data_IF_335473720823
#
_entry.id   IF_335473720823
#
_cell.length_a   1.000
_cell.length_b   1.000
_cell.length_c   1.000
_cell.angle_alpha   90.00
_cell.angle_beta   90.00
_cell.angle_gamma   90.00
#
_symmetry.space_group_name_H-M   'P 1'
#
loop_
_entity.id
_entity.type
_entity.pdbx_description
1 polymer ?
#
# COMPACT_ATOMS: atom_id res chain seq x y z
N UNK A 1 -0.15 -13.63 -0.98
CA UNK A 1 -0.13 -12.08 -0.72
C UNK A 1 -0.92 -11.16 -0.03
N UNK A 2 -0.53 -10.11 1.05
CA UNK A 2 -1.72 -9.06 1.35
C UNK A 2 -1.46 -8.25 1.47
N UNK A 3 -2.12 -6.76 1.62
CA UNK A 3 -2.24 -5.45 1.54
C UNK A 3 -2.99 -5.13 1.69
N UNK A 4 -2.72 -4.00 2.65
CA UNK A 4 -3.59 -2.96 3.47
C UNK A 4 -3.41 -1.74 3.04
N UNK A 5 -4.40 -0.86 2.80
CA UNK A 5 -4.52 0.59 2.27
C UNK A 5 -4.87 1.06 3.57
N UNK A 6 -4.32 2.38 3.86
CA UNK A 6 -4.61 3.39 5.41
C UNK A 6 -4.98 4.48 4.52
N UNK A 7 -5.79 5.70 5.01
CA UNK A 7 -5.47 7.10 4.49
C UNK A 7 -4.24 7.63 4.03
N UNK A 8 -3.12 7.31 4.85
CA UNK A 8 -1.96 7.73 5.56
C UNK A 8 -0.40 6.84 4.69
N UNK A 9 -0.94 5.48 5.16
CA UNK A 9 0.10 4.64 4.60
C UNK A 9 -0.55 3.13 3.92
N UNK A 10 0.39 2.40 3.86
CA UNK A 10 0.11 1.19 2.86
C UNK A 10 1.26 0.23 3.81
N UNK A 11 0.66 -0.92 3.90
CA UNK A 11 1.18 -2.33 4.68
C UNK A 11 0.97 -3.18 3.47
N UNK A 12 2.17 -4.06 3.17
CA UNK A 12 2.20 -4.87 2.08
C UNK A 12 3.24 -6.21 2.68
N UNK A 13 2.47 -7.66 2.47
CA UNK A 13 3.29 -8.85 2.02
C UNK A 13 3.55 -9.27 0.85
N UNK A 14 4.75 -9.26 0.57
CA UNK A 14 5.17 -10.06 -0.95
C UNK A 14 5.94 -10.87 -0.70
N UNK A 15 6.15 -12.36 -1.75
CA UNK A 15 6.75 -12.87 -1.80
C UNK A 15 7.23 -12.28 -3.40
N UNK A 16 8.50 -12.47 -2.95
CA UNK A 16 9.47 -12.01 -3.92
C UNK A 16 10.58 -13.22 -4.67
N UNK A 17 11.53 -12.97 -5.69
CA UNK A 17 12.50 -13.67 -5.47
C UNK A 17 14.00 -13.34 -4.37
N UNK A 18 14.58 -14.45 -4.89
CA UNK A 18 15.70 -14.74 -3.29
C UNK A 18 16.75 -13.56 -3.58
N UNK A 19 17.03 -12.95 -4.86
CA UNK A 19 17.62 -11.76 -4.41
C UNK A 19 16.79 -10.60 -5.42
N UNK A 20 16.34 -10.03 -4.58
CA UNK A 20 15.55 -8.49 -5.11
C UNK A 20 16.03 -6.99 -4.50
N UNK A 21 16.62 -6.45 -5.88
CA UNK A 21 16.63 -5.03 -5.58
C UNK A 21 15.10 -4.46 -4.79
N UNK A 22 15.04 -4.14 -3.58
CA UNK A 22 14.21 -3.70 -2.60
C UNK A 22 13.93 -2.29 -2.45
N UNK A 23 15.03 -1.56 -2.39
CA UNK A 23 14.93 0.02 -2.84
C UNK A 23 14.00 0.21 -4.38
N UNK A 24 14.96 -0.50 -5.48
CA UNK A 24 13.96 -0.48 -6.81
C UNK A 24 12.79 -0.51 -6.60
N UNK A 25 12.38 -1.74 -6.23
CA UNK A 25 11.01 -2.32 -6.29
C UNK A 25 10.37 -1.32 -5.31
N UNK A 26 10.48 -0.86 -4.34
CA UNK A 26 10.06 0.58 -3.85
C UNK A 26 9.82 1.47 -4.36
N UNK A 27 10.74 2.29 -5.14
CA UNK A 27 10.69 3.26 -6.26
C UNK A 27 9.57 3.56 -6.76
N UNK A 28 9.70 1.95 -7.84
CA UNK A 28 8.95 1.59 -8.45
C UNK A 28 7.36 1.39 -8.21
N UNK A 29 6.84 1.13 -6.92
CA UNK A 29 5.89 0.69 -6.26
C UNK A 29 5.21 2.40 -5.78
N UNK A 30 5.98 3.06 -5.06
CA UNK A 30 5.98 4.57 -5.16
C UNK A 30 5.56 5.34 -6.18
N UNK A 31 6.66 5.61 -6.81
CA UNK A 31 6.74 6.55 -8.45
C UNK A 31 5.69 5.59 -9.01
N UNK A 32 5.51 4.58 -9.63
CA UNK A 32 4.44 4.19 -10.37
C UNK A 32 3.05 4.52 -9.89
N UNK A 33 2.67 4.18 -8.57
CA UNK A 33 1.42 4.91 -8.13
C UNK A 33 0.87 6.20 -7.91
N UNK A 34 2.35 7.04 -7.62
CA UNK A 34 2.03 8.18 -7.64
C UNK A 34 1.54 8.87 -8.82
N UNK A 35 2.33 8.52 -10.26
CA UNK A 35 2.16 8.55 -11.70
C UNK A 35 0.70 8.06 -12.19
N UNK A 36 0.31 7.10 -11.77
CA UNK A 36 -1.22 6.76 -11.94
C UNK A 36 -2.07 7.27 -11.14
N UNK A 37 -2.21 7.62 -10.22
CA UNK A 37 -2.72 8.76 -9.61
C UNK A 37 -2.83 10.07 -9.81
N UNK A 38 -1.51 10.61 -10.63
CA UNK A 38 -2.17 11.86 -11.16
C UNK A 38 -2.52 12.06 -12.23
N UNK A 39 -3.16 10.86 -12.96
CA UNK A 39 -3.78 10.98 -14.10
C UNK A 39 -5.31 10.57 -13.83
N UNK A 40 -5.93 10.30 -12.28
CA UNK A 40 -7.17 10.20 -11.83
C UNK A 40 -7.65 11.50 -12.25
N UNK A 41 -9.02 11.75 -12.86
CA UNK A 41 -9.68 12.81 -12.98
C UNK A 41 -10.03 13.23 -11.31
N UNK A 42 -9.81 14.48 -10.73
CA UNK A 42 -10.05 14.89 -9.98
C UNK A 42 -9.64 14.88 -8.54
N UNK A 43 -7.79 14.51 -8.82
CA UNK A 43 -6.61 14.52 -8.30
C UNK A 43 -6.10 16.00 -8.25
N UNK A 44 -6.49 16.66 -7.42
CA UNK A 44 -5.80 18.12 -6.88
C UNK A 44 -4.40 18.30 -6.07
N UNK A 45 -4.26 17.35 -5.44
CA UNK A 45 -3.65 16.95 -4.82
C UNK A 45 -2.58 16.11 -4.94
N UNK A 46 -2.33 15.52 -5.81
CA UNK A 46 -1.11 13.89 -6.00
C UNK A 46 -1.25 13.22 -4.55
N UNK A 47 -0.68 11.90 -5.25
CA UNK A 47 -0.37 10.99 -4.52
C UNK A 47 1.10 11.15 -4.45
N UNK A 48 1.80 11.66 -2.86
CA UNK A 48 2.75 11.86 -2.66
C UNK A 48 3.13 10.78 -1.55
N UNK A 49 4.36 9.89 -1.80
CA UNK A 49 4.89 9.71 -0.83
C UNK A 49 5.97 10.24 0.27
N UNK A 50 5.96 10.00 1.53
CA UNK A 50 7.09 10.03 1.97
C UNK A 50 8.45 9.80 1.36
N UNK A 51 9.93 9.84 1.92
CA UNK A 51 10.94 9.84 0.95
C UNK A 51 11.24 8.24 1.81
N UNK A 52 10.94 7.88 2.93
CA UNK A 52 11.48 6.84 3.80
C UNK A 52 10.75 5.79 3.68
N UNK A 53 10.94 4.46 3.62
CA UNK A 53 9.82 3.17 3.86
C UNK A 53 10.19 2.07 5.08
N UNK A 54 9.55 1.20 5.57
CA UNK A 54 10.15 0.26 6.42
C UNK A 54 9.57 -1.41 5.42
N UNK A 55 10.41 -1.91 5.92
CA UNK A 55 11.04 -3.31 5.52
C UNK A 55 11.15 -4.42 6.55
N UNK A 56 10.87 -5.65 6.44
CA UNK A 56 11.34 -6.03 7.11
C UNK A 56 10.78 -7.67 6.23
N UNK A 57 12.18 -8.69 6.98
CA UNK A 57 11.92 -10.48 6.10
C UNK A 57 10.81 -11.31 7.07
N UNK A 58 9.89 -12.01 6.33
CA UNK A 58 8.92 -12.46 7.31
C UNK A 58 9.49 -14.09 6.88
N UNK A 59 9.64 -14.98 7.80
CA UNK A 59 10.10 -16.61 7.92
C UNK A 59 8.73 -17.16 7.80
N UNK A 60 8.87 -18.21 7.31
CA UNK A 60 7.70 -19.06 7.04
C UNK A 60 6.97 -19.25 8.24
N UNK A 61 7.20 -19.55 9.62
CA UNK A 61 6.33 -20.00 11.04
C UNK A 61 5.62 -18.69 11.31
N UNK A 62 6.16 -17.32 10.85
CA UNK A 62 5.20 -15.79 10.90
C UNK A 62 4.09 -15.17 10.17
N UNK A 63 4.54 -16.43 8.81
CA UNK A 63 3.69 -15.94 7.50
C UNK A 63 1.90 -15.85 7.81
N UNK A 64 1.76 -16.77 8.67
CA UNK A 64 0.09 -17.16 8.91
C UNK A 64 -0.47 -15.63 9.59
N UNK A 65 0.30 -15.02 10.85
CA UNK A 65 0.45 -14.24 11.63
C UNK A 65 0.38 -12.68 10.82
N UNK A 66 1.22 -12.75 10.36
CA UNK A 66 1.75 -11.46 9.50
C UNK A 66 0.52 -11.13 8.65
N UNK A 67 -0.22 -12.18 7.48
CA UNK A 67 -1.20 -12.26 7.12
C UNK A 67 -2.35 -11.85 7.13
N UNK A 68 -2.66 -12.02 8.64
CA UNK A 68 -3.78 -11.76 9.59
C UNK A 68 -3.34 -9.94 10.58
N UNK A 69 -2.34 -10.05 10.50
CA UNK A 69 -1.92 -8.33 10.68
C UNK A 69 -2.44 -7.70 9.97
N UNK A 70 -1.56 -7.92 8.76
CA UNK A 70 -2.12 -7.05 7.27
C UNK A 70 -3.33 -6.84 7.09
N UNK A 71 -4.21 -7.90 6.92
CA UNK A 71 -5.42 -7.57 6.65
C UNK A 71 -6.50 -6.83 7.78
N UNK A 72 -5.94 -7.04 9.30
CA UNK A 72 -5.95 -6.24 10.07
C UNK A 72 -6.10 -4.83 10.83
N UNK A 73 -5.37 -4.12 9.59
CA UNK A 73 -4.31 -3.05 9.60
C UNK A 73 -5.76 -1.91 9.97
N UNK A 74 -6.93 -1.57 9.39
CA UNK A 74 -7.41 -0.81 9.74
C UNK A 74 -8.54 -0.49 11.12
N UNK A 75 -8.57 -2.38 11.97
CA UNK A 75 -8.33 -2.22 13.54
C UNK A 75 -7.59 -1.65 14.46
N UNK A 76 -6.07 -1.31 13.94
CA UNK A 76 -4.87 -1.18 14.42
C UNK A 76 -4.81 0.21 14.41
N UNK A 77 -5.51 0.50 12.84
CA UNK A 77 -5.38 1.75 12.83
C UNK A 77 -7.34 2.73 12.81
N UNK A 78 -7.57 3.17 13.97
CA UNK A 78 -9.17 3.48 13.96
C UNK A 78 -9.77 4.54 13.55
N UNK A 79 -10.24 5.01 12.71
CA UNK A 79 -10.51 5.98 11.81
C UNK A 79 -9.74 5.82 10.75
N UNK A 80 -8.30 5.43 10.39
CA UNK A 80 -7.45 5.33 9.01
C UNK A 80 -8.07 4.54 7.79
N UNK A 81 -8.60 3.23 8.71
CA UNK A 81 -9.41 2.91 7.09
C UNK A 81 -9.99 3.14 5.81
N UNK A 82 -9.28 2.50 4.67
CA UNK A 82 -10.20 3.40 3.36
C UNK A 82 -11.33 2.72 3.10
N UNK A 83 -12.63 3.12 2.97
CA UNK A 83 -13.96 2.18 2.90
C UNK A 83 -13.70 2.08 1.38
N UNK A 84 -14.02 0.96 1.23
CA UNK A 84 -14.00 0.28 -0.62
C UNK A 84 -15.26 0.96 -0.89
N UNK A 85 -14.81 2.51 -1.74
CA UNK A 85 -16.07 3.16 -2.76
C UNK A 85 -16.59 4.24 -2.16
N UNK A 86 -16.21 4.80 -2.89
CA UNK A 86 -16.31 6.45 -3.48
C UNK A 86 -15.90 6.73 -4.73
N UNK A 87 -16.06 5.57 -5.85
CA UNK A 87 -16.22 5.97 -6.95
C UNK A 87 -17.19 6.70 -7.47
N UNK A 88 -16.85 8.09 -7.20
CA UNK A 88 -18.28 9.07 -7.68
C UNK A 88 -17.80 9.02 -9.40
N UNK A 89 -18.72 7.57 -9.73
CA UNK A 89 -18.84 7.78 -11.10
C UNK A 89 -19.64 9.54 -11.92
N UNK A 90 -19.07 10.18 -12.56
CA UNK A 90 -18.97 11.67 -13.33
C UNK A 90 -19.79 10.90 -14.11
N UNK A 91 -21.13 11.06 -13.97
CA UNK A 91 -21.69 11.26 -15.23
C UNK A 91 -21.95 12.36 -15.86
N UNK A 92 -21.50 12.48 -17.13
CA UNK A 92 -21.91 13.47 -18.33
C UNK A 92 -22.02 12.60 -19.57
#
# INVERSE_FOLDING_TARGET
MALAILRTHVHMLLRTVPRIDLPRLVQLFKGGSSYAASRLPGNELGLRWAPEYSATSVGPRQLADVIRYVKRQAEHHPGEGVEPGVSRAHRK
#
